data_IF_145754598765
#
_entry.id   IF_145754598765
#
_cell.length_a   1.000
_cell.length_b   1.000
_cell.length_c   1.000
_cell.angle_alpha   90.00
_cell.angle_beta   90.00
_cell.angle_gamma   90.00
#
_symmetry.space_group_name_H-M   'P 1'
#
loop_
_entity.id
_entity.type
_entity.pdbx_description
1 polymer ?
#
# COMPACT_ATOMS: atom_id res chain seq x y z
N UNK A 1 1.84 15.46 3.83
CA UNK A 1 2.55 14.07 2.99
C UNK A 1 1.93 13.24 2.76
N UNK A 2 1.51 12.82 1.27
CA UNK A 2 1.09 11.25 0.49
C UNK A 2 1.28 10.11 1.01
N UNK A 3 0.45 9.48 2.29
CA UNK A 3 1.50 8.17 2.62
C UNK A 3 0.76 7.09 1.46
N UNK A 4 2.00 6.20 1.01
CA UNK A 4 1.69 4.93 0.00
C UNK A 4 1.16 3.97 0.49
N UNK A 5 0.47 3.66 1.59
CA UNK A 5 0.55 2.94 2.66
C UNK A 5 0.45 1.08 1.66
N UNK A 6 0.17 1.24 0.63
CA UNK A 6 0.08 -0.40 0.16
C UNK A 6 1.23 -0.30 -0.41
N UNK A 7 2.86 0.69 -0.88
CA UNK A 7 3.77 0.61 -1.19
C UNK A 7 4.33 0.10 0.03
N UNK A 8 4.65 0.55 1.03
CA UNK A 8 4.31 0.18 2.35
C UNK A 8 4.68 -1.18 2.91
N UNK A 9 3.61 -2.05 2.88
CA UNK A 9 4.10 -3.84 3.14
C UNK A 9 5.02 -3.87 1.71
N UNK A 10 5.11 -3.77 0.95
CA UNK A 10 5.48 -4.20 -0.25
C UNK A 10 6.95 -4.60 0.37
N UNK A 11 7.31 -2.90 0.13
CA UNK A 11 8.80 -2.55 1.20
C UNK A 11 9.51 -3.17 2.28
N UNK A 12 8.43 -3.49 3.30
CA UNK A 12 9.00 -4.38 4.31
C UNK A 12 9.09 -5.41 4.44
N UNK A 13 8.22 -6.41 2.99
CA UNK A 13 8.26 -7.53 2.89
C UNK A 13 9.72 -7.78 2.33
N UNK A 14 10.12 -6.92 1.44
CA UNK A 14 11.13 -6.44 1.08
C UNK A 14 12.56 -6.36 1.95
N UNK A 15 12.49 -6.08 3.10
CA UNK A 15 13.32 -5.59 3.98
C UNK A 15 13.99 -4.45 4.09
N UNK A 16 13.18 -3.80 3.16
CA UNK A 16 13.38 -2.20 2.85
C UNK A 16 12.98 -1.35 4.03
N UNK A 17 14.16 -0.38 4.34
CA UNK A 17 13.61 0.94 6.06
C UNK A 17 12.36 1.54 5.83
N UNK A 18 11.49 1.78 6.53
CA UNK A 18 10.83 2.88 6.38
C UNK A 18 10.44 3.57 7.23
N UNK A 19 9.83 4.69 7.21
CA UNK A 19 10.25 5.48 8.07
C UNK A 19 8.12 5.48 9.05
N UNK A 20 8.31 5.88 10.31
CA UNK A 20 7.05 6.27 10.61
C UNK A 20 5.69 6.64 9.83
N UNK A 21 5.87 7.02 8.89
CA UNK A 21 5.00 7.89 7.94
C UNK A 21 4.57 6.30 6.88
N UNK A 22 5.21 5.53 6.68
CA UNK A 22 5.17 4.30 6.09
C UNK A 22 6.15 4.81 4.43
N UNK A 23 7.05 5.96 4.35
CA UNK A 23 7.61 6.19 2.94
C UNK A 23 9.30 5.19 3.44
N UNK A 24 9.30 4.71 2.29
CA UNK A 24 10.72 3.74 2.00
C UNK A 24 11.47 5.13 2.09
N UNK A 25 12.70 4.65 2.89
CA UNK A 25 13.91 5.10 3.32
C UNK A 25 14.97 4.86 1.70
N UNK A 26 15.35 6.64 1.08
CA UNK A 26 16.28 6.42 0.25
C UNK A 26 17.80 6.55 0.89
N UNK A 27 18.70 6.28 0.06
CA UNK A 27 20.29 6.84 0.31
C UNK A 27 20.52 8.41 -0.69
N UNK A 28 21.42 9.00 -0.39
CA UNK A 28 22.10 10.07 -1.23
C UNK A 28 21.97 10.17 -2.77
N UNK A 29 21.50 9.23 -3.23
CA UNK A 29 21.84 8.69 -4.60
C UNK A 29 20.46 7.86 -4.91
N UNK A 30 19.48 7.81 -4.12
CA UNK A 30 18.15 7.35 -4.31
C UNK A 30 17.51 6.35 -4.50
N UNK A 31 18.56 5.40 -3.98
CA UNK A 31 18.73 4.17 -3.56
C UNK A 31 17.63 3.59 -2.34
N UNK A 32 16.89 2.71 -2.62
CA UNK A 32 16.21 2.28 -0.89
C UNK A 32 16.81 1.51 -0.75
N UNK A 33 17.02 1.98 0.58
CA UNK A 33 17.90 0.97 2.54
C UNK A 33 17.30 0.29 2.48
N UNK A 34 17.94 -1.23 2.14
CA UNK A 34 17.71 -2.59 2.40
C UNK A 34 18.51 -2.43 3.86
N UNK A 35 18.14 -3.21 4.70
CA UNK A 35 18.24 -3.48 6.14
C UNK A 35 18.71 -5.12 5.84
N UNK A 36 19.79 -5.59 6.36
CA UNK A 36 20.44 -6.62 6.14
C UNK A 36 19.94 -8.31 6.61
N UNK A 37 19.39 -9.24 6.14
CA UNK A 37 18.67 -10.22 6.73
C UNK A 37 17.47 -9.73 7.25
N UNK A 38 16.80 -8.72 6.71
CA UNK A 38 15.79 -8.57 6.93
C UNK A 38 14.19 -8.62 5.40
N UNK A 39 13.19 -9.27 5.56
CA UNK A 39 12.72 -9.48 4.35
C UNK A 39 13.05 -10.51 3.77
N UNK A 40 12.59 -10.34 2.09
CA UNK A 40 13.33 -11.04 1.59
C UNK A 40 15.12 -11.32 1.21
N UNK A 41 15.39 -12.43 0.68
CA UNK A 41 17.38 -12.56 0.88
C UNK A 41 17.73 -11.52 0.09
N UNK A 42 19.06 -11.17 0.83
CA UNK A 42 19.85 -10.73 0.27
C UNK A 42 20.69 -10.78 -1.12
N UNK A 43 20.27 -11.67 -1.61
CA UNK A 43 20.97 -12.17 -2.99
C UNK A 43 19.87 -12.25 -4.09
N UNK A 44 18.37 -11.79 -3.79
CA UNK A 44 17.13 -11.94 -4.10
C UNK A 44 16.98 -10.34 -4.51
N UNK A 45 17.18 -9.84 -3.73
CA UNK A 45 17.36 -8.03 -3.57
C UNK A 45 18.32 -7.60 -4.81
N UNK A 46 20.03 -8.28 -4.62
CA UNK A 46 20.57 -7.47 -5.47
C UNK A 46 20.08 -8.52 -6.94
N UNK A 47 19.41 -8.82 -6.87
CA UNK A 47 18.88 -9.81 -8.74
C UNK A 47 17.94 -8.54 -9.05
N UNK A 48 17.04 -8.46 -8.13
CA UNK A 48 16.01 -7.22 -8.29
C UNK A 48 16.44 -5.62 -8.91
N UNK A 49 17.70 -5.53 -7.74
CA UNK A 49 18.05 -4.09 -8.51
C UNK A 49 19.01 -4.20 -8.89
N UNK A 50 19.54 -5.45 -9.78
CA UNK A 50 20.40 -5.25 -10.79
C UNK A 50 19.35 -5.34 -12.08
N UNK A 51 18.14 -6.22 -11.80
CA UNK A 51 16.58 -6.12 -13.08
C UNK A 51 16.24 -4.92 -13.19
N UNK A 52 16.23 -3.82 -12.20
CA UNK A 52 15.56 -2.39 -12.16
C UNK A 52 16.80 -1.95 -13.11
N UNK A 53 17.71 -1.50 -12.58
CA UNK A 53 18.51 -0.64 -13.21
C UNK A 53 18.79 -1.03 -14.79
N UNK A 54 18.77 -2.23 -15.08
CA UNK A 54 19.19 -2.24 -16.89
C UNK A 54 17.43 -2.12 -16.89
N UNK A 55 16.21 -1.97 -16.47
CA UNK A 55 14.77 -1.79 -17.55
C UNK A 55 15.02 -0.14 -16.97
N UNK A 56 15.96 0.47 -16.44
CA UNK A 56 15.44 1.83 -15.72
C UNK A 56 14.78 2.05 -14.81
N UNK A 57 14.44 1.10 -14.10
CA UNK A 57 13.12 1.46 -13.33
C UNK A 57 13.49 2.11 -11.30
N UNK A 58 12.77 3.13 -11.07
CA UNK A 58 12.99 3.94 -9.78
C UNK A 58 12.32 4.06 -9.04
N UNK A 59 12.28 4.07 -8.11
CA UNK A 59 11.51 4.56 -6.45
C UNK A 59 9.89 3.79 -7.02
N UNK A 60 8.81 4.40 -7.28
CA UNK A 60 7.37 4.15 -7.59
C UNK A 60 7.15 2.72 -8.91
N UNK A 61 8.46 2.88 -9.81
CA UNK A 61 8.83 2.11 -10.66
C UNK A 61 8.67 0.63 -10.37
N UNK A 62 9.00 0.24 -8.46
CA UNK A 62 9.98 -0.91 -8.53
C UNK A 62 8.51 -1.62 -8.21
N UNK A 63 7.26 -1.14 -8.07
CA UNK A 63 5.90 -1.94 -8.34
C UNK A 63 6.06 -2.99 -9.45
N UNK A 64 6.19 -2.80 -10.42
CA UNK A 64 6.44 -3.30 -12.08
C UNK A 64 7.65 -4.60 -11.61
N UNK A 65 8.36 -4.51 -10.44
CA UNK A 65 9.34 -5.38 -10.33
C UNK A 65 8.53 -7.07 -9.64
N UNK A 66 7.06 -6.35 -9.14
CA UNK A 66 6.50 -7.89 -8.56
C UNK A 66 6.02 -8.71 -9.42
N UNK A 67 5.94 -8.12 -10.96
CA UNK A 67 5.53 -9.50 -12.51
C UNK A 67 6.73 -10.07 -12.36
N UNK A 68 7.81 -9.94 -12.74
CA UNK A 68 8.71 -10.88 -13.22
C UNK A 68 9.41 -11.79 -11.69
N UNK A 69 9.00 -11.02 -10.99
CA UNK A 69 9.92 -11.76 -9.21
C UNK A 69 8.96 -12.21 -8.32
N UNK A 70 7.57 -12.22 -8.77
CA UNK A 70 6.10 -13.02 -7.68
C UNK A 70 6.79 -14.61 -7.49
N UNK A 71 7.20 -15.53 -8.47
CA UNK A 71 7.63 -16.65 -7.80
C UNK A 71 8.89 -16.30 -7.26
N UNK A 72 9.80 -15.66 -7.09
CA UNK A 72 10.75 -16.21 -7.00
C UNK A 72 10.90 -15.38 -4.87
N UNK A 73 10.01 -14.60 -5.45
CA UNK A 73 9.56 -14.31 -3.69
C UNK A 73 8.56 -15.36 -2.89
N UNK A 74 7.90 -15.85 -3.43
CA UNK A 74 6.98 -16.90 -3.07
C UNK A 74 8.06 -18.85 -2.84
N UNK A 75 9.00 -18.38 -3.81
CA UNK A 75 9.70 -19.39 -4.00
C UNK A 75 10.83 -19.91 -2.89
N UNK A 76 10.88 -18.27 -2.07
CA UNK A 76 11.92 -18.32 -0.92
C UNK A 76 11.96 -19.57 0.02
N UNK A 77 12.94 -19.95 0.87
CA UNK A 77 12.93 -20.82 1.80
C UNK A 77 11.70 -20.10 3.01
N UNK A 78 11.11 -21.33 3.69
CA UNK A 78 10.09 -21.08 4.13
C UNK A 78 10.56 -20.13 5.68
N UNK A 79 11.76 -19.98 6.09
CA UNK A 79 12.56 -19.37 7.44
C UNK A 79 12.41 -17.80 6.61
N UNK A 80 12.51 -17.31 5.43
CA UNK A 80 12.70 -16.14 4.94
C UNK A 80 11.37 -15.99 4.62
N UNK A 81 10.38 -16.68 4.52
CA UNK A 81 8.75 -16.19 4.04
C UNK A 81 8.23 -15.92 5.01
N UNK A 82 8.32 -16.55 6.03
CA UNK A 82 7.82 -16.62 7.67
C UNK A 82 8.62 -15.02 8.51
N UNK A 83 9.77 -14.36 7.92
CA UNK A 83 10.49 -13.39 8.14
C UNK A 83 9.82 -12.60 7.83
N UNK A 84 9.07 -12.22 6.01
CA UNK A 84 8.71 -11.49 5.48
C UNK A 84 7.16 -11.21 5.57
N UNK A 85 6.56 -12.20 6.39
CA UNK A 85 5.10 -12.04 7.13
C UNK A 85 5.69 -11.71 7.97
N UNK A 86 6.07 -12.31 8.95
CA UNK A 86 6.33 -11.74 10.68
C UNK A 86 6.43 -9.78 10.38
N UNK A 87 7.32 -9.54 9.72
CA UNK A 87 7.86 -7.97 9.38
C UNK A 87 6.52 -7.16 9.03
N UNK A 88 5.47 -7.80 8.24
CA UNK A 88 4.40 -7.23 7.65
C UNK A 88 3.26 -6.98 8.52
N UNK A 89 2.97 -8.15 9.84
CA UNK A 89 2.48 -8.49 10.37
C UNK A 89 2.66 -6.96 11.60
N UNK A 90 3.77 -7.12 11.87
CA UNK A 90 4.44 -6.51 13.17
C UNK A 90 4.16 -5.15 12.57
N UNK A 91 4.46 -4.43 11.51
CA UNK A 91 4.26 -3.26 11.43
C UNK A 91 2.20 -2.92 11.32
N UNK A 92 1.90 -4.07 10.75
CA UNK A 92 0.58 -3.55 10.82
C UNK A 92 -0.58 -3.38 12.54
N UNK A 93 0.34 -4.42 13.06
CA UNK A 93 0.13 -4.42 14.57
C UNK A 93 0.07 -3.30 15.05
N UNK A 94 1.59 -2.73 14.92
CA UNK A 94 1.98 -1.52 15.26
C UNK A 94 0.54 -0.10 14.73
N UNK A 95 0.51 -0.31 13.11
CA UNK A 95 -0.04 0.90 12.96
C UNK A 95 -1.61 0.88 13.89
N UNK A 96 -1.98 -0.33 13.69
CA UNK A 96 -3.55 -0.60 14.42
C UNK A 96 -3.55 -0.05 15.82
N UNK A 97 -2.73 -0.48 16.59
CA UNK A 97 -2.57 -0.29 18.03
C UNK A 97 -1.92 0.90 18.50
N UNK A 98 -0.77 1.27 17.86
CA UNK A 98 -0.11 2.85 18.57
C UNK A 98 -0.44 4.10 17.79
N UNK A 99 -0.54 4.18 16.48
CA UNK A 99 -1.15 4.77 15.10
C UNK A 99 -2.32 5.37 14.93
N UNK A 100 -3.14 4.06 14.90
CA UNK A 100 -4.68 4.42 15.05
C UNK A 100 -5.04 4.55 16.19
N UNK A 101 -4.67 3.96 17.46
CA UNK A 101 -4.88 4.04 18.91
C UNK A 101 -6.09 2.78 19.39
N UNK A 102 -6.17 2.15 18.66
CA UNK A 102 -7.10 0.74 18.55
C UNK A 102 -6.87 -0.64 19.63
N UNK A 103 -5.85 -0.30 20.16
CA UNK A 103 -5.76 -0.77 21.42
C UNK A 103 -7.20 -1.09 22.63
N UNK A 104 -7.43 -2.77 22.38
CA UNK A 104 -8.06 -3.50 23.32
C UNK A 104 -9.75 -3.19 22.62
N UNK A 105 -9.43 -2.82 21.50
CA UNK A 105 -10.82 -2.48 20.71
C UNK A 105 -11.82 -4.00 19.91
N UNK A 106 -10.51 -5.00 20.29
CA UNK A 106 -10.87 -6.35 19.46
C UNK A 106 -12.50 -6.61 19.32
N UNK A 107 -12.94 -6.54 20.70
CA UNK A 107 -13.95 -7.30 21.70
C UNK A 107 -15.66 -6.17 20.68
N UNK A 108 -15.11 -5.21 20.30
CA UNK A 108 -15.94 -4.20 20.07
C UNK A 108 -16.03 -4.40 18.08
N UNK A 109 -15.06 -5.09 17.25
CA UNK A 109 -15.20 -5.10 16.33
C UNK A 109 -15.93 -6.79 15.82
N UNK A 110 -15.60 -7.42 17.09
CA UNK A 110 -16.36 -8.78 16.88
C UNK A 110 -18.06 -8.52 17.24
N UNK A 111 -18.59 -7.47 18.00
CA UNK A 111 -19.41 -7.69 18.19
C UNK A 111 -20.21 -7.16 16.81
N UNK A 112 -19.57 -5.89 16.53
CA UNK A 112 -20.26 -5.26 15.14
C UNK A 112 -20.56 -6.05 14.13
N UNK A 113 -19.40 -7.41 13.91
CA UNK A 113 -19.80 -7.90 13.04
C UNK A 113 -20.79 -9.20 13.71
N UNK A 114 -20.74 -9.97 14.52
CA UNK A 114 -22.17 -10.56 14.76
C UNK A 114 -23.13 -9.69 14.57
N UNK A 115 -23.33 -8.29 15.13
CA UNK A 115 -25.08 -7.83 14.84
C UNK A 115 -25.08 -7.56 13.55
N UNK A 116 -24.19 -7.43 12.60
CA UNK A 116 -24.47 -7.35 11.55
C UNK A 116 -24.45 -8.15 10.96
N UNK A 117 -24.49 -9.47 11.38
CA UNK A 117 -24.29 -11.10 10.59
C UNK A 117 -23.44 -10.75 9.50
N UNK A 118 -22.31 -10.08 8.78
CA UNK A 118 -21.61 -9.95 8.19
C UNK A 118 -20.44 -9.52 8.41
N UNK A 119 -19.25 -9.75 7.58
CA UNK A 119 -17.61 -9.47 7.92
C UNK A 119 -17.71 -8.10 7.55
N UNK A 120 -18.70 -7.05 7.06
CA UNK A 120 -18.22 -5.68 7.53
C UNK A 120 -19.28 -5.37 8.07
N UNK A 121 -19.39 -4.26 8.96
CA UNK A 121 -20.06 -3.31 9.90
C UNK A 121 -20.89 -2.77 9.67
N UNK A 122 -21.30 -2.53 7.86
CA UNK A 122 -21.61 -1.61 7.55
C UNK A 122 -21.26 -0.33 7.62
N UNK A 123 -21.74 0.90 6.58
CA UNK A 123 -20.87 2.14 6.33
C UNK A 123 -20.75 2.77 7.53
N UNK A 124 -19.91 3.72 8.61
CA UNK A 124 -19.89 4.70 9.30
C UNK A 124 -21.08 6.36 9.07
N UNK A 125 -21.06 6.10 7.90
CA UNK A 125 -21.57 7.27 7.13
C UNK A 125 -22.82 7.08 6.50
N UNK A 126 -23.80 8.38 6.21
CA UNK A 126 -24.97 8.11 5.69
C UNK A 126 -24.58 8.86 3.99
N UNK A 127 -25.67 7.97 3.15
CA UNK A 127 -25.69 8.74 1.79
C UNK A 127 -26.25 9.82 2.17
N UNK A 128 -25.48 11.16 1.81
CA UNK A 128 -25.87 12.81 1.60
C UNK A 128 -26.44 13.42 0.48
N UNK A 129 -26.12 12.47 -0.48
CA UNK A 129 -26.72 13.00 -2.25
C UNK A 129 -27.78 11.86 -2.23
N UNK A 130 -28.94 12.55 -2.83
CA UNK A 130 -29.69 12.10 -3.50
C UNK A 130 -29.53 11.35 -4.69
N UNK A 131 -29.58 9.75 -4.92
CA UNK A 131 -29.41 8.88 -6.14
C UNK A 131 -30.08 9.39 -6.98
N UNK A 132 -31.02 10.63 -6.88
CA UNK A 132 -31.94 11.00 -8.17
C UNK A 132 -30.93 11.88 -9.09
N UNK A 133 -30.04 12.52 -8.21
CA UNK A 133 -29.36 13.54 -8.96
C UNK A 133 -27.76 13.01 -9.48
N UNK A 134 -27.53 11.40 -8.93
CA UNK A 134 -26.59 10.69 -10.06
C UNK A 134 -27.08 9.89 -11.39
N UNK A 135 -28.42 10.19 -11.95
CA UNK A 135 -28.51 9.64 -13.33
C UNK A 135 -27.39 9.97 -14.06
N UNK A 136 -27.41 9.07 -15.40
CA UNK A 136 -26.43 9.47 -16.52
C UNK A 136 -26.61 11.08 -17.15
N UNK A 137 -28.11 11.31 -17.29
CA UNK A 137 -28.40 13.21 -17.79
C UNK A 137 -28.08 14.14 -16.64
N UNK A 138 -27.93 13.63 -15.34
CA UNK A 138 -28.17 14.64 -14.60
C UNK A 138 -26.58 14.97 -14.09
N UNK A 139 -25.60 14.18 -14.43
CA UNK A 139 -24.16 13.60 -14.06
C UNK A 139 -23.53 14.50 -15.16
N UNK A 140 -24.22 14.44 -16.35
CA UNK A 140 -23.76 15.44 -17.94
C UNK A 140 -24.07 16.63 -17.97
N UNK A 141 -25.26 16.86 -17.30
CA UNK A 141 -25.44 18.16 -16.95
C UNK A 141 -24.43 19.10 -15.54
N UNK A 142 -24.66 18.32 -15.18
CA UNK A 142 -23.13 18.91 -13.75
C UNK A 142 -21.93 19.02 -14.26
N UNK A 143 -21.60 18.20 -14.91
CA UNK A 143 -20.09 17.96 -15.48
C UNK A 143 -19.93 19.55 -16.41
N UNK A 144 -20.42 20.02 -17.38
CA UNK A 144 -20.95 21.34 -17.59
C UNK A 144 -20.37 22.45 -17.56
N UNK A 145 -20.79 22.37 -15.86
CA UNK A 145 -20.83 23.36 -14.76
C UNK A 145 -19.44 23.37 -14.38
N UNK A 146 -18.75 22.48 -14.04
CA UNK A 146 -17.53 22.02 -13.90
C UNK A 146 -16.23 23.13 -14.56
N UNK A 147 -15.82 24.01 -14.04
CA UNK A 147 -14.96 24.70 -14.31
C UNK A 147 -13.30 24.09 -14.98
N UNK A 148 -12.73 23.73 -16.27
CA UNK A 148 -11.79 22.92 -16.16
C UNK A 148 -10.04 24.04 -15.75
N UNK A 149 -10.11 24.37 -14.76
CA UNK A 149 -8.86 25.04 -14.43
C UNK A 149 -7.92 23.51 -14.30
N UNK A 150 -7.75 23.38 -15.58
CA UNK A 150 -6.93 21.68 -15.57
C UNK A 150 -5.52 21.47 -15.39
N UNK A 151 -5.13 22.74 -14.36
CA UNK A 151 -3.61 23.12 -13.98
C UNK A 151 -2.66 23.10 -15.46
N UNK A 152 -1.37 23.23 -14.66
CA UNK A 152 -0.18 22.76 -16.51
C UNK A 152 -0.27 20.84 -16.38
N UNK A 153 0.08 20.69 -17.88
CA UNK A 153 -0.19 19.54 -18.19
C UNK A 153 0.14 19.08 -17.30
N UNK A 154 -0.28 17.62 -16.92
CA UNK A 154 0.04 16.25 -15.69
C UNK A 154 0.06 15.11 -17.16
N UNK A 155 1.13 14.05 -16.48
CA UNK A 155 0.81 12.39 -17.12
C UNK A 155 0.26 12.00 -16.02
N UNK A 156 -1.18 11.23 -16.50
CA UNK A 156 -2.24 10.43 -15.85
C UNK A 156 -2.31 8.82 -16.17
N UNK A 157 -1.61 8.63 -16.58
CA UNK A 157 -1.31 7.15 -17.57
C UNK A 157 -0.41 6.90 -16.09
N UNK A 158 -1.19 6.42 -14.94
CA UNK A 158 -0.83 5.54 -13.75
C UNK A 158 -1.48 3.87 -14.11
#
# INVERSE_FOLDING_TARGET
TKANVATALQMISWGIKVNDHGNAIQDDQGNFVKVPGQGMSDELWQEMTTYATEKGLKGGDYKKLNLPFENKLLGQPKEIRDRMIEAVAEFSAWLIKDVFNAQDTASLVMEDILQANAPHPGPKAERIEDPADWTKERIVERAKTLDSNKGPAGDFDD
#
